data_IF_504984194742
#
_entry.id   IF_504984194742
#
_cell.length_a   1.000
_cell.length_b   1.000
_cell.length_c   1.000
_cell.angle_alpha   90.00
_cell.angle_beta   90.00
_cell.angle_gamma   90.00
#
_symmetry.space_group_name_H-M   'P 1'
#
loop_
_entity.id
_entity.type
_entity.pdbx_description
1 polymer ?
#
# COMPACT_ATOMS: atom_id res chain seq x y z
N UNK A 1 12.11 15.57 -8.75
CA UNK A 1 11.71 14.61 -9.28
C UNK A 1 10.34 13.44 -8.24
N UNK A 2 9.67 12.83 -9.46
CA UNK A 2 8.88 12.34 -8.60
C UNK A 2 7.30 13.06 -8.24
N UNK A 3 7.29 14.03 -8.41
CA UNK A 3 6.48 15.20 -7.94
C UNK A 3 5.43 14.79 -9.57
N UNK A 4 3.50 14.81 -9.33
CA UNK A 4 3.09 14.91 -10.22
C UNK A 4 2.92 16.17 -10.94
N UNK A 5 3.24 17.38 -9.91
CA UNK A 5 3.33 18.55 -10.22
C UNK A 5 2.17 19.05 -9.36
N UNK A 6 1.88 20.01 -9.88
CA UNK A 6 0.70 20.83 -9.43
C UNK A 6 -0.62 21.02 -10.44
N UNK A 7 -1.72 21.51 -9.21
CA UNK A 7 -3.24 20.59 -9.65
C UNK A 7 -3.80 21.38 -10.69
N UNK A 8 -4.17 20.25 -12.06
CA UNK A 8 -4.66 21.12 -13.34
C UNK A 8 -5.93 22.39 -12.80
N UNK A 9 -5.90 23.07 -13.72
CA UNK A 9 -7.14 23.98 -13.86
C UNK A 9 -8.48 23.29 -13.44
N UNK A 10 -9.53 24.21 -12.93
CA UNK A 10 -10.61 23.42 -12.29
C UNK A 10 -10.44 22.09 -11.11
N UNK A 11 -9.46 21.88 -10.80
CA UNK A 11 -9.29 20.73 -9.84
C UNK A 11 -8.72 21.69 -8.45
N UNK A 12 -9.61 22.08 -7.11
CA UNK A 12 -9.34 21.50 -6.13
C UNK A 12 -9.04 20.85 -4.94
N UNK A 13 -7.57 20.51 -5.21
CA UNK A 13 -6.84 19.65 -4.70
C UNK A 13 -6.48 20.17 -3.10
N UNK A 14 -6.58 19.13 -2.21
CA UNK A 14 -6.33 19.54 -0.94
C UNK A 14 -5.79 18.08 -0.10
N UNK A 15 -5.30 18.89 0.87
CA UNK A 15 -4.52 17.11 1.63
C UNK A 15 -5.30 17.80 3.46
N UNK A 16 -5.93 16.86 3.55
CA UNK A 16 -6.80 16.83 5.09
C UNK A 16 -6.29 16.21 6.16
N UNK A 17 -6.08 16.49 7.13
CA UNK A 17 -5.88 15.55 8.65
C UNK A 17 -6.97 14.05 8.51
N UNK A 18 -6.48 13.07 8.64
CA UNK A 18 -7.64 12.08 8.74
C UNK A 18 -8.17 11.88 9.48
N UNK A 19 -8.01 12.46 10.87
CA UNK A 19 -8.75 12.43 12.08
C UNK A 19 -9.87 13.63 12.14
N UNK A 20 -9.10 14.53 11.70
CA UNK A 20 -9.85 15.72 11.98
C UNK A 20 -10.83 15.81 11.01
N UNK A 21 -10.24 15.75 9.82
CA UNK A 21 -11.02 16.09 8.63
C UNK A 21 -10.43 17.74 7.61
N UNK A 22 -9.91 18.40 9.01
CA UNK A 22 -9.34 19.31 8.72
C UNK A 22 -8.52 19.75 7.55
N UNK A 23 -8.18 20.94 6.88
CA UNK A 23 -7.63 20.97 5.90
C UNK A 23 -6.18 21.28 6.34
N UNK A 24 -5.27 20.75 5.89
CA UNK A 24 -3.76 20.95 6.15
C UNK A 24 -3.23 21.90 5.12
N UNK A 25 -2.66 23.00 5.92
CA UNK A 25 -2.14 24.46 5.05
C UNK A 25 -0.69 24.80 4.67
N UNK A 26 0.34 24.11 5.81
CA UNK A 26 1.34 24.12 5.88
C UNK A 26 2.30 22.93 4.50
N UNK A 27 3.54 23.77 4.36
CA UNK A 27 4.02 22.81 3.50
C UNK A 27 4.84 21.42 4.71
N UNK A 28 4.71 20.64 3.46
CA UNK A 28 5.78 19.14 4.43
C UNK A 28 4.70 18.91 4.99
N UNK A 29 3.37 18.76 5.66
CA UNK A 29 2.52 18.31 6.11
C UNK A 29 1.77 17.15 5.31
N UNK A 30 2.02 16.05 6.15
CA UNK A 30 1.32 14.74 5.57
C UNK A 30 -0.14 14.56 5.67
N UNK A 31 -0.86 14.75 4.48
CA UNK A 31 -2.58 14.54 4.36
C UNK A 31 -3.10 13.18 3.63
N UNK A 32 -4.55 13.19 3.52
CA UNK A 32 -5.65 12.49 2.57
C UNK A 32 -5.23 13.58 1.80
N UNK A 33 -5.20 13.01 0.74
CA UNK A 33 -5.49 13.83 -0.80
C UNK A 33 -6.64 13.63 -1.39
N UNK A 34 -7.40 14.63 -1.36
CA UNK A 34 -8.61 15.15 -1.96
C UNK A 34 -9.03 15.73 -2.74
N UNK A 35 -10.11 15.98 -3.42
CA UNK A 35 -10.80 17.17 -4.44
C UNK A 35 -11.63 17.36 -3.97
N UNK A 36 -11.89 18.83 -3.65
CA UNK A 36 -13.05 19.47 -3.22
C UNK A 36 -14.10 19.49 -4.37
N UNK A 37 -15.75 19.01 -4.36
CA UNK A 37 -16.18 19.69 -5.59
C UNK A 37 -17.08 20.90 -5.75
N UNK A 38 -17.60 20.62 -6.35
CA UNK A 38 -18.26 20.32 -7.36
C UNK A 38 -16.61 19.87 -8.42
N UNK A 39 -16.58 18.42 -9.13
CA UNK A 39 -15.65 18.11 -9.86
C UNK A 39 -15.61 18.46 -11.36
N UNK A 40 -14.27 18.76 -12.05
CA UNK A 40 -15.11 19.19 -13.82
C UNK A 40 -15.78 18.00 -14.31
N UNK A 41 -16.10 18.73 -15.56
CA UNK A 41 -17.15 17.38 -16.07
C UNK A 41 -16.11 16.51 -17.35
N UNK A 42 -16.72 15.12 -16.95
CA UNK A 42 -15.27 13.96 -17.23
C UNK A 42 -14.36 13.26 -16.70
N UNK A 43 -15.05 13.79 -15.03
CA UNK A 43 -14.59 12.90 -13.58
C UNK A 43 -15.54 11.50 -13.40
N UNK A 44 -15.03 10.69 -12.72
CA UNK A 44 -15.79 9.42 -12.38
C UNK A 44 -16.71 9.95 -12.23
N UNK A 45 -17.82 9.24 -13.59
CA UNK A 45 -19.38 9.46 -12.60
C UNK A 45 -19.93 8.07 -12.10
N UNK A 46 -21.36 8.07 -11.44
CA UNK A 46 -21.93 6.69 -10.92
C UNK A 46 -21.09 5.48 -11.29
N UNK A 47 -21.03 4.37 -10.38
CA UNK A 47 -20.96 3.06 -10.88
C UNK A 47 -21.89 2.56 -11.54
N UNK A 48 -21.81 1.85 -12.60
CA UNK A 48 -22.92 1.25 -13.48
C UNK A 48 -23.78 0.22 -12.28
N UNK A 49 -24.94 0.37 -12.38
CA UNK A 49 -26.14 -0.04 -11.64
C UNK A 49 -25.99 0.34 -10.15
N UNK A 50 -24.89 1.02 -9.53
CA UNK A 50 -24.95 0.81 -8.05
C UNK A 50 -24.07 2.68 -7.21
N UNK A 51 -25.04 3.44 -7.92
CA UNK A 51 -24.78 5.01 -7.08
C UNK A 51 -24.52 5.00 -5.98
N UNK A 52 -24.97 4.31 -5.35
CA UNK A 52 -24.83 4.09 -3.51
C UNK A 52 -23.79 3.66 -3.15
N UNK A 53 -22.82 3.07 -3.89
CA UNK A 53 -21.45 2.56 -3.31
C UNK A 53 -20.71 3.40 -4.06
N UNK A 54 -20.77 4.42 -5.24
CA UNK A 54 -19.82 5.46 -5.53
C UNK A 54 -19.82 6.74 -5.11
N UNK A 55 -21.14 6.87 -4.22
CA UNK A 55 -21.43 8.14 -3.17
C UNK A 55 -20.79 7.96 -1.57
N UNK A 56 -20.89 6.38 -1.30
CA UNK A 56 -20.36 6.05 0.23
C UNK A 56 -19.24 6.04 -0.53
N UNK A 57 -18.17 5.19 -1.15
CA UNK A 57 -16.81 5.31 -1.47
C UNK A 57 -16.00 6.75 -1.70
N UNK A 58 -16.50 7.18 -2.34
CA UNK A 58 -15.30 8.67 -3.30
C UNK A 58 -15.91 9.70 -2.39
N UNK A 59 -17.19 10.03 -1.40
CA UNK A 59 -18.06 11.51 -1.13
C UNK A 59 -18.69 11.32 0.16
N UNK A 60 -18.49 10.27 0.63
CA UNK A 60 -18.78 9.91 2.56
C UNK A 60 -17.72 9.85 3.35
N UNK A 61 -16.41 9.86 2.61
CA UNK A 61 -14.98 9.95 3.32
C UNK A 61 -14.82 10.61 4.17
N UNK A 62 -15.31 11.91 4.02
CA UNK A 62 -15.42 13.29 5.20
C UNK A 62 -16.68 13.58 5.73
N UNK A 63 -17.04 13.44 6.44
CA UNK A 63 -18.70 13.97 6.81
C UNK A 63 -18.49 15.50 7.24
N UNK A 64 -19.55 15.95 6.73
CA UNK A 64 -19.97 17.62 6.21
C UNK A 64 -19.36 18.15 5.22
N UNK A 65 -18.55 17.62 4.19
CA UNK A 65 -17.44 17.99 3.05
C UNK A 65 -17.76 17.22 1.88
N UNK A 66 -18.15 18.54 1.06
CA UNK A 66 -18.37 17.46 -0.11
C UNK A 66 -16.94 17.31 -0.75
N UNK A 67 -16.33 16.25 -0.71
CA UNK A 67 -14.60 15.91 -0.79
C UNK A 67 -14.50 15.03 -1.72
N UNK A 68 -14.36 14.57 -2.67
CA UNK A 68 -13.68 13.34 -3.40
C UNK A 68 -12.69 12.65 -3.01
N UNK A 69 -12.60 11.71 -2.25
CA UNK A 69 -11.33 10.69 -1.68
C UNK A 69 -10.59 10.17 -2.86
N UNK A 70 -9.51 10.31 -2.82
CA UNK A 70 -8.17 9.86 -4.19
C UNK A 70 -8.29 8.15 -3.21
N UNK A 71 -8.14 8.61 -2.05
CA UNK A 71 -7.22 7.24 -1.51
C UNK A 71 -5.61 6.99 -1.43
N UNK A 72 -5.48 8.58 -1.44
CA UNK A 72 -3.93 8.46 -1.77
C UNK A 72 -3.45 9.47 -0.12
N UNK A 73 -2.35 9.07 0.43
CA UNK A 73 -1.40 10.19 1.01
C UNK A 73 -0.82 10.99 0.59
N UNK A 74 -0.79 12.35 0.31
CA UNK A 74 -0.10 13.21 0.13
C UNK A 74 0.77 14.27 0.83
N UNK A 75 1.78 14.88 0.60
CA UNK A 75 2.31 15.96 0.90
C UNK A 75 2.41 17.16 -0.20
N UNK A 76 2.55 18.30 0.17
CA UNK A 76 2.76 19.27 -0.74
C UNK A 76 4.23 19.96 0.10
N UNK A 77 4.71 20.56 -0.66
CA UNK A 77 6.11 21.05 -0.70
C UNK A 77 5.63 22.60 -0.32
N UNK A 78 6.76 23.75 -0.12
CA UNK A 78 7.04 24.94 -0.44
C UNK A 78 6.22 25.69 -1.50
N UNK A 79 6.94 25.04 -2.77
CA UNK A 79 6.72 25.58 -4.02
C UNK A 79 5.05 25.06 -4.38
N UNK A 80 4.76 24.42 -4.11
CA UNK A 80 2.77 24.12 -4.10
C UNK A 80 2.93 22.73 -4.81
N UNK A 81 4.13 21.83 -5.23
CA UNK A 81 4.12 20.70 -5.76
C UNK A 81 3.66 19.66 -5.03
N UNK A 82 2.74 18.93 -5.17
CA UNK A 82 2.60 17.74 -4.82
C UNK A 82 3.32 16.62 -4.92
N UNK A 83 2.86 15.32 -3.27
CA UNK A 83 3.51 14.51 -3.89
C UNK A 83 2.96 13.33 -3.17
N UNK A 84 2.65 12.00 -4.11
CA UNK A 84 2.03 11.14 -3.50
C UNK A 84 2.83 10.63 -3.01
N UNK A 85 2.16 9.66 -1.47
CA UNK A 85 3.39 9.21 -0.26
C UNK A 85 3.03 7.24 -0.89
N UNK A 86 1.81 6.98 -1.53
CA UNK A 86 0.81 5.84 -1.65
C UNK A 86 -0.46 6.25 -0.91
N UNK A 87 -1.12 5.00 -1.06
CA UNK A 87 -2.59 4.66 -0.62
C UNK A 87 -2.87 4.50 0.71
N UNK A 88 -4.33 5.08 1.00
CA UNK A 88 -4.60 5.47 2.53
C UNK A 88 -5.20 4.01 3.07
N UNK A 89 -5.08 3.17 2.12
CA UNK A 89 -5.72 1.37 2.28
C UNK A 89 -4.89 0.56 2.24
N UNK A 90 -3.47 1.27 2.03
CA UNK A 90 -2.40 0.18 2.06
C UNK A 90 -1.27 0.42 3.46
N UNK A 91 -2.41 1.29 4.13
CA UNK A 91 -1.47 0.95 5.53
C UNK A 91 -1.60 0.00 6.66
N UNK A 92 -0.64 -0.15 7.37
CA UNK A 92 -0.50 -0.88 8.17
C UNK A 92 -0.76 -0.43 10.06
N UNK A 93 -1.35 -0.83 10.29
CA UNK A 93 -1.49 -0.45 12.04
C UNK A 93 -0.88 -1.10 12.66
N UNK A 94 0.60 -0.99 13.03
CA UNK A 94 1.37 -1.96 13.94
C UNK A 94 1.45 -1.18 15.29
N UNK A 95 0.28 -1.44 16.38
CA UNK A 95 0.59 -1.34 17.65
C UNK A 95 0.33 0.21 17.79
N UNK A 96 -0.58 0.56 16.92
CA UNK A 96 -1.08 2.01 16.93
C UNK A 96 -0.60 2.96 15.63
N UNK A 97 0.76 2.39 15.54
CA UNK A 97 1.44 3.29 14.27
C UNK A 97 1.00 2.99 13.16
N UNK A 98 0.92 4.28 11.85
CA UNK A 98 0.58 3.81 10.89
C UNK A 98 2.05 4.12 9.80
N UNK A 99 2.03 2.81 9.64
CA UNK A 99 3.37 2.34 8.64
C UNK A 99 2.81 1.87 7.06
N UNK A 100 3.27 2.93 5.91
CA UNK A 100 2.60 2.63 4.28
C UNK A 100 3.58 1.65 4.41
N UNK A 101 2.82 0.66 3.16
CA UNK A 101 3.42 -0.79 2.67
C UNK A 101 4.18 -0.07 1.78
N UNK A 102 4.12 0.97 1.04
CA UNK A 102 5.58 0.90 0.33
C UNK A 102 6.89 1.61 0.99
N UNK A 103 6.76 2.65 2.18
CA UNK A 103 7.92 2.27 2.96
C UNK A 103 8.58 1.78 3.11
N UNK A 104 8.76 0.57 3.95
CA UNK A 104 8.43 -0.90 4.11
C UNK A 104 9.36 -1.50 2.47
N UNK A 105 8.18 -1.37 1.68
CA UNK A 105 8.80 -2.06 0.47
C UNK A 105 10.14 -1.49 -0.25
N UNK A 106 10.33 -0.14 -0.24
CA UNK A 106 11.40 0.69 -0.83
C UNK A 106 12.71 0.78 0.29
N UNK A 107 12.62 0.14 1.22
CA UNK A 107 13.14 -0.29 2.20
C UNK A 107 13.66 -1.72 2.02
N UNK A 108 12.61 -2.43 1.78
CA UNK A 108 13.62 -4.30 1.51
C UNK A 108 13.73 -3.74 -0.10
N UNK A 109 13.58 -3.26 -0.91
CA UNK A 109 13.90 -3.23 -2.47
C UNK A 109 15.46 -2.73 -2.29
N UNK A 110 15.82 -1.90 -1.57
CA UNK A 110 17.06 -1.23 -1.22
C UNK A 110 18.36 -2.12 -1.12
N UNK A 111 17.70 -3.62 -0.51
CA UNK A 111 18.53 -4.73 -0.45
C UNK A 111 19.07 -5.42 -2.10
N UNK A 112 20.71 -5.67 -2.15
CA UNK A 112 21.31 -6.08 -3.67
C UNK A 112 20.24 -7.12 -4.24
N UNK A 113 19.79 -8.28 -2.86
CA UNK A 113 19.48 -9.28 -3.72
C UNK A 113 17.94 -9.47 -3.61
N UNK A 114 17.10 -8.36 -4.01
CA UNK A 114 16.00 -8.31 -3.68
C UNK A 114 15.97 -7.55 -5.44
N UNK A 115 14.41 -8.94 -5.86
CA UNK A 115 14.32 -8.36 -7.30
C UNK A 115 12.82 -7.70 -6.95
N UNK A 116 11.87 -8.45 -6.42
CA UNK A 116 10.68 -7.47 -6.36
C UNK A 116 10.04 -7.75 -4.66
N UNK A 117 9.20 -6.91 -4.15
CA UNK A 117 8.89 -6.94 -2.90
C UNK A 117 7.23 -6.58 -2.50
N UNK A 118 6.67 -7.29 -2.23
CA UNK A 118 5.23 -7.35 -1.60
C UNK A 118 4.83 -7.40 -0.15
N UNK A 119 4.53 -5.87 0.42
CA UNK A 119 4.08 -5.85 2.03
C UNK A 119 2.87 -5.91 2.08
N UNK A 120 2.33 -6.83 3.00
CA UNK A 120 0.47 -6.48 3.45
C UNK A 120 0.57 -6.35 4.60
N UNK A 121 -0.58 -5.69 5.55
CA UNK A 121 -0.88 -5.92 6.75
C UNK A 121 -1.37 -7.16 7.16
N UNK A 122 -1.50 -8.16 7.91
CA UNK A 122 -1.96 -9.48 8.18
C UNK A 122 -2.15 -8.61 9.87
N UNK A 123 -4.04 -9.06 10.15
CA UNK A 123 -3.98 -9.02 11.43
C UNK A 123 -3.46 -10.01 12.79
N UNK A 124 -2.94 -8.93 13.70
CA UNK A 124 -2.28 -10.31 14.99
C UNK A 124 -3.06 -9.34 16.07
N UNK A 125 -3.27 -10.87 17.10
CA UNK A 125 -3.91 -10.59 18.32
C UNK A 125 -3.86 -9.10 19.32
N UNK A 126 -2.08 -8.86 19.62
CA UNK A 126 -1.51 -8.36 20.50
C UNK A 126 -1.33 -6.74 19.46
N UNK A 127 -1.07 -6.47 18.42
CA UNK A 127 -0.40 -5.47 17.79
C UNK A 127 -1.47 -4.67 17.18
N UNK A 128 -2.61 -5.61 16.63
CA UNK A 128 -3.72 -5.40 15.98
C UNK A 128 -3.15 -6.06 14.52
N UNK A 129 -2.63 -5.36 13.71
CA UNK A 129 -1.74 -5.79 12.65
C UNK A 129 -0.05 -6.00 12.46
N UNK A 130 0.17 -6.83 11.99
CA UNK A 130 1.82 -6.84 11.55
C UNK A 130 2.04 -6.73 9.83
N UNK A 131 3.22 -6.26 9.89
CA UNK A 131 3.60 -6.38 8.57
C UNK A 131 4.30 -8.28 7.90
N UNK A 132 3.94 -8.08 6.93
CA UNK A 132 3.99 -9.64 6.30
C UNK A 132 5.04 -9.12 5.04
N UNK A 133 5.83 -9.43 4.54
CA UNK A 133 6.66 -9.20 3.45
C UNK A 133 6.95 -10.74 2.56
N UNK A 134 6.87 -10.22 1.00
CA UNK A 134 6.74 -11.43 0.13
C UNK A 134 7.91 -10.91 -1.29
N UNK A 135 9.32 -11.99 -0.70
CA UNK A 135 10.11 -11.33 -1.42
C UNK A 135 10.26 -12.29 -2.76
N UNK A 136 10.89 -11.50 -3.62
CA UNK A 136 11.72 -12.08 -4.99
C UNK A 136 12.87 -11.92 -4.96
N UNK A 137 13.44 -12.71 -4.88
CA UNK A 137 15.28 -13.34 -4.95
C UNK A 137 15.84 -12.73 -6.38
N UNK A 138 16.49 -12.12 -6.49
CA UNK A 138 17.24 -11.80 -8.08
C UNK A 138 18.17 -12.91 -8.27
N UNK A 139 18.72 -13.57 -7.06
CA UNK A 139 19.73 -15.26 -6.46
C UNK A 139 18.96 -15.87 -6.00
N UNK A 140 18.63 -16.79 -6.09
CA UNK A 140 17.35 -18.02 -5.55
C UNK A 140 18.18 -19.22 -5.43
N UNK A 141 19.55 -19.22 -6.04
CA UNK A 141 20.44 -20.23 -5.56
C UNK A 141 20.65 -20.66 -4.07
N UNK A 142 20.84 -19.82 -2.96
CA UNK A 142 21.14 -20.17 -1.57
C UNK A 142 19.67 -20.36 -0.93
N UNK A 143 19.10 -20.01 -1.48
CA UNK A 143 17.45 -19.99 -1.06
C UNK A 143 16.47 -21.55 -0.94
N UNK A 144 17.21 -22.53 -1.78
CA UNK A 144 16.77 -23.60 -1.64
C UNK A 144 17.04 -24.61 0.07
N UNK A 145 18.13 -23.91 0.97
CA UNK A 145 18.46 -24.22 1.73
C UNK A 145 17.74 -23.08 2.84
N UNK A 146 17.04 -24.14 3.95
CA UNK A 146 16.81 -22.86 5.39
C UNK A 146 17.84 -22.38 5.87
N UNK A 147 19.57 -22.25 5.91
CA UNK A 147 20.05 -21.62 6.30
C UNK A 147 20.34 -19.92 5.16
N UNK A 148 20.38 -20.55 4.17
CA UNK A 148 20.46 -19.38 3.22
C UNK A 148 19.43 -18.37 3.54
N UNK A 149 17.83 -18.91 3.43
CA UNK A 149 16.30 -18.35 3.86
C UNK A 149 16.87 -17.43 4.78
N UNK A 150 17.14 -18.08 6.27
CA UNK A 150 17.15 -17.41 7.71
C UNK A 150 18.38 -16.13 7.05
N UNK A 151 19.20 -16.56 6.24
CA UNK A 151 19.92 -15.24 6.34
C UNK A 151 19.78 -13.82 5.73
N UNK A 152 18.94 -13.96 4.34
CA UNK A 152 18.43 -13.24 3.46
C UNK A 152 17.17 -12.29 4.30
N UNK A 153 16.35 -13.20 5.15
CA UNK A 153 15.32 -12.79 6.04
C UNK A 153 16.17 -11.79 7.14
N UNK A 154 17.08 -12.33 8.33
CA UNK A 154 17.46 -11.90 8.91
C UNK A 154 18.44 -10.25 7.92
N UNK A 155 18.92 -10.13 7.37
CA UNK A 155 19.37 -8.92 6.64
C UNK A 155 18.46 -8.16 5.92
N UNK A 156 17.28 -8.30 5.71
CA UNK A 156 16.04 -7.93 5.15
C UNK A 156 15.65 -6.87 6.64
N UNK A 157 15.40 -7.73 7.75
CA UNK A 157 15.04 -7.29 8.99
C UNK A 157 15.82 -6.08 9.92
N UNK A 158 16.80 -6.31 9.49
CA UNK A 158 18.12 -5.53 9.76
C UNK A 158 18.15 -3.94 9.29
N UNK A 159 17.72 -4.61 7.76
CA UNK A 159 17.84 -3.41 7.09
C UNK A 159 16.75 -2.46 6.83
N UNK A 160 15.15 -3.05 7.43
CA UNK A 160 14.35 -2.22 7.25
C UNK A 160 14.22 -1.25 9.09
N UNK A 161 15.31 -2.34 10.31
CA UNK A 161 15.34 -1.88 11.57
C UNK A 161 16.29 -0.64 11.49
N UNK A 162 17.23 -0.63 10.53
CA UNK A 162 17.97 0.57 10.23
C UNK A 162 17.47 1.73 10.16
N UNK A 163 16.44 1.30 8.67
CA UNK A 163 16.08 2.60 7.92
C UNK A 163 14.92 3.42 8.22
N UNK A 164 13.51 2.28 9.44
CA UNK A 164 12.47 2.78 9.35
C UNK A 164 12.22 2.06 11.16
N UNK A 165 13.14 2.23 11.88
CA UNK A 165 12.78 0.84 13.35
C UNK A 165 12.14 -0.31 13.56
N UNK A 166 11.94 -0.73 14.71
CA UNK A 166 11.93 -1.71 14.39
C UNK A 166 10.40 -1.87 14.67
N UNK A 167 9.47 -1.26 14.90
CA UNK A 167 8.17 -1.11 14.75
C UNK A 167 7.93 -1.28 13.60
N UNK A 168 8.66 -0.91 12.12
CA UNK A 168 8.39 -1.47 10.53
C UNK A 168 8.98 -2.34 10.31
N UNK A 169 9.49 -3.52 10.88
CA UNK A 169 9.68 -4.42 10.86
C UNK A 169 9.13 -5.14 10.59
N UNK A 170 9.20 -6.46 9.16
CA UNK A 170 7.87 -7.21 8.91
C UNK A 170 8.42 -8.47 10.23
N UNK A 171 7.25 -8.86 10.69
CA UNK A 171 6.80 -10.11 11.31
C UNK A 171 7.02 -11.57 10.85
N UNK A 172 7.53 -11.59 9.33
CA UNK A 172 7.85 -12.79 8.77
C UNK A 172 8.26 -11.89 7.19
N UNK A 173 9.62 -12.77 6.34
CA UNK A 173 9.72 -12.30 4.89
C UNK A 173 9.98 -13.98 4.79
N UNK A 174 9.01 -14.16 3.78
CA UNK A 174 8.85 -15.24 2.94
C UNK A 174 9.03 -14.99 1.50
N UNK A 175 9.98 -15.90 1.01
CA UNK A 175 10.21 -16.37 -0.44
C UNK A 175 9.18 -16.86 -1.59
N UNK A 176 9.20 -16.00 -2.38
CA UNK A 176 8.48 -16.03 -3.67
C UNK A 176 9.11 -16.33 -4.86
N UNK A 177 8.69 -16.99 -5.97
CA UNK A 177 9.18 -17.27 -7.37
C UNK A 177 8.44 -16.09 -8.13
N UNK A 178 7.48 -15.72 -7.98
CA UNK A 178 6.61 -14.93 -8.42
C UNK A 178 5.64 -13.92 -8.07
N UNK A 179 5.27 -12.53 -7.59
CA UNK A 179 4.46 -12.19 -6.79
C UNK A 179 3.27 -11.97 -7.89
N UNK A 180 1.91 -12.78 -7.18
CA UNK A 180 0.65 -11.86 -7.60
C UNK A 180 0.35 -10.68 -8.66
N UNK A 181 0.15 -10.70 -9.32
CA UNK A 181 -0.22 -9.42 -10.56
C UNK A 181 -1.43 -9.59 -11.40
N UNK A 182 -1.85 -8.79 -11.72
CA UNK A 182 -2.46 -8.51 -12.98
C UNK A 182 -1.82 -8.53 -14.35
N UNK A 183 -2.50 -8.37 -15.44
CA UNK A 183 -1.96 -8.66 -16.27
C UNK A 183 -1.50 -7.37 -16.90
N UNK A 184 -2.05 -6.30 -16.48
CA UNK A 184 -1.01 -4.87 -16.32
C UNK A 184 -0.50 -4.62 -15.95
N UNK A 185 0.20 -5.78 -14.94
CA UNK A 185 1.66 -5.45 -14.04
C UNK A 185 1.49 -4.91 -12.18
N UNK A 186 -0.15 -4.65 -11.83
CA UNK A 186 -0.49 -3.95 -10.67
C UNK A 186 -0.23 -5.50 -9.83
N UNK A 187 -0.06 -4.97 -8.55
CA UNK A 187 0.18 -6.02 -7.63
C UNK A 187 -0.97 -6.01 -6.85
N UNK A 188 -1.33 -7.47 -6.56
CA UNK A 188 -2.74 -7.91 -5.93
C UNK A 188 -2.54 -7.81 -4.62
N UNK A 189 -2.47 -6.96 -3.93
CA UNK A 189 -2.00 -7.29 -2.28
C UNK A 189 -3.20 -7.24 -1.61
N UNK A 190 -4.11 -6.80 -2.22
CA UNK A 190 -5.92 -7.80 -1.32
C UNK A 190 -5.75 -9.10 -1.36
N UNK A 191 -5.39 -9.77 -2.41
CA UNK A 191 -5.06 -11.10 -2.92
C UNK A 191 -4.44 -11.79 -1.72
N UNK A 192 -3.05 -11.14 -1.86
CA UNK A 192 -2.34 -11.84 -0.91
C UNK A 192 -2.33 -11.44 0.91
N UNK A 193 -2.72 -10.65 1.25
CA UNK A 193 -3.83 -10.07 2.17
C UNK A 193 -4.47 -10.80 2.91
N UNK A 194 -6.03 -11.41 1.66
CA UNK A 194 -7.14 -12.36 2.25
C UNK A 194 -6.71 -13.67 2.24
N UNK A 195 -5.44 -14.27 1.58
CA UNK A 195 -4.65 -15.31 1.90
C UNK A 195 -4.20 -15.36 3.18
N UNK A 196 -3.41 -14.70 3.65
CA UNK A 196 -2.71 -14.52 4.72
C UNK A 196 -3.72 -14.68 5.89
N UNK A 197 -4.94 -14.12 5.86
CA UNK A 197 -5.93 -14.06 7.03
C UNK A 197 -6.93 -15.43 6.62
N UNK A 198 -6.67 -16.32 5.87
CA UNK A 198 -7.67 -17.24 5.21
C UNK A 198 -9.15 -17.09 4.92
N UNK A 199 -8.95 -15.79 4.55
CA UNK A 199 -10.34 -15.42 3.76
C UNK A 199 -9.74 -15.71 2.13
N UNK A 200 -11.53 -15.33 1.35
CA UNK A 200 -11.48 -14.89 0.34
C UNK A 200 -11.16 -14.21 -0.63
N UNK A 201 -10.19 -14.24 -1.52
CA UNK A 201 -9.47 -13.70 -2.50
C UNK A 201 -10.07 -12.94 -3.24
N UNK A 202 -11.62 -12.61 -3.10
CA UNK A 202 -12.57 -12.48 -3.90
C UNK A 202 -12.17 -12.72 -5.82
N UNK A 203 -12.52 -11.34 -6.77
CA UNK A 203 -12.90 -12.40 -7.94
C UNK A 203 -10.75 -11.98 -8.42
N UNK A 204 -10.58 -13.02 -9.01
CA UNK A 204 -9.08 -12.99 -10.03
C UNK A 204 -8.74 -12.75 -10.97
N UNK A 205 -10.05 -12.92 -11.54
CA UNK A 205 -10.19 -13.00 -13.35
C UNK A 205 -9.00 -12.01 -14.19
N UNK A 206 -8.76 -11.05 -13.12
CA UNK A 206 -7.57 -9.74 -13.90
C UNK A 206 -6.25 -10.27 -13.62
N UNK A 207 -5.76 -11.44 -12.62
CA UNK A 207 -4.78 -12.19 -12.63
C UNK A 207 -4.31 -12.64 -13.78
N UNK A 208 -2.72 -12.40 -13.60
CA UNK A 208 -1.62 -13.10 -14.91
C UNK A 208 -1.68 -14.95 -15.12
N UNK A 209 -0.66 -15.19 -13.41
CA UNK A 209 -0.48 -15.88 -13.16
C UNK A 209 -1.08 -16.92 -11.86
N UNK A 210 -2.25 -17.52 -11.41
CA UNK A 210 -2.79 -17.97 -10.57
C UNK A 210 -1.69 -18.39 -9.67
N UNK A 211 -0.67 -19.61 -10.29
CA UNK A 211 -0.03 -20.05 -9.29
C UNK A 211 0.93 -19.22 -8.16
N UNK A 212 1.15 -17.98 -8.87
CA UNK A 212 1.90 -17.19 -7.76
C UNK A 212 1.19 -17.04 -6.33
N UNK A 213 -0.44 -17.14 -6.77
CA UNK A 213 -1.01 -16.64 -5.13
C UNK A 213 -1.16 -18.35 -4.82
N UNK A 214 -1.32 -19.34 -5.10
CA UNK A 214 -1.08 -20.20 -4.75
C UNK A 214 0.17 -20.66 -3.77
N UNK A 215 1.53 -20.26 -4.52
CA UNK A 215 2.61 -20.78 -3.51
C UNK A 215 2.48 -19.48 -2.06
N UNK A 216 1.89 -18.51 -2.27
CA UNK A 216 1.71 -18.27 -0.99
C UNK A 216 0.85 -18.84 -0.38
N UNK A 217 -0.40 -19.15 -0.83
CA UNK A 217 -1.12 -20.32 0.00
C UNK A 217 -0.39 -21.41 1.18
N UNK A 218 0.52 -22.06 -0.31
CA UNK A 218 1.61 -23.43 0.48
C UNK A 218 2.50 -23.14 1.97
N UNK A 219 2.83 -22.08 1.39
CA UNK A 219 3.80 -21.02 2.56
C UNK A 219 3.21 -20.68 3.67
N UNK A 220 1.79 -20.42 3.83
CA UNK A 220 1.12 -19.95 5.03
C UNK A 220 0.55 -21.01 5.83
N UNK A 221 0.68 -22.03 4.74
CA UNK A 221 -0.18 -23.66 5.58
C UNK A 221 -1.99 -23.50 6.06
#
# INVERSE_FOLDING_TARGET
FGSPGVPMYGFHVKLLDDHTGEELTRANEKGVLVIEGPLPPGCLQPLWGDDARFVNTYWKSVPGRMVYSTFDWGVRDEEGYFYILGRTDDVINVAGHRLGTREIEESIASHPNVAEVAVVGVADALKGQVAMAFVVAKDATGLTEAQGRLKLEGEVMKLVDQQLGAVARPARVLFVTALPKTRSGKLLRRAIQAVCERRDAGDLTTMEDPSALQQIKDLIG
#
